data_IF_455874154239
#
_entry.id   IF_455874154239
#
_cell.length_a   1.000
_cell.length_b   1.000
_cell.length_c   1.000
_cell.angle_alpha   90.00
_cell.angle_beta   90.00
_cell.angle_gamma   90.00
#
_symmetry.space_group_name_H-M   'P 1'
#
loop_
_entity.id
_entity.type
_entity.pdbx_description
1 polymer ?
#
# COMPACT_ATOMS: atom_id res chain seq x y z
N UNK A 1 -21.62 3.99 22.95
CA UNK A 1 -22.24 4.55 21.94
C UNK A 1 -20.79 4.57 20.93
N UNK A 2 -21.56 3.77 20.06
CA UNK A 2 -20.33 4.60 19.01
C UNK A 2 -20.22 5.11 17.60
N UNK A 3 -18.99 5.98 17.40
CA UNK A 3 -19.54 6.92 16.41
C UNK A 3 -18.12 6.58 15.79
N UNK A 4 -17.65 7.18 14.15
CA UNK A 4 -16.50 7.23 13.74
C UNK A 4 -16.10 8.67 13.50
N UNK A 5 -14.63 8.68 13.71
CA UNK A 5 -14.23 10.31 13.38
C UNK A 5 -14.93 11.00 12.45
N UNK A 6 -14.16 12.52 12.62
CA UNK A 6 -14.68 13.48 11.41
C UNK A 6 -13.66 13.22 10.52
N UNK A 7 -13.65 12.98 9.23
CA UNK A 7 -12.86 12.98 8.10
C UNK A 7 -11.94 14.25 8.15
N UNK A 8 -10.34 13.93 7.86
CA UNK A 8 -9.25 14.54 8.04
C UNK A 8 -9.12 14.81 10.29
N UNK A 9 -9.79 14.52 10.55
CA UNK A 9 -9.41 15.08 12.39
C UNK A 9 -9.93 13.11 13.42
N UNK A 10 -8.87 13.67 14.45
CA UNK A 10 -8.68 12.64 15.49
C UNK A 10 -9.73 12.85 16.79
N UNK A 11 -10.62 13.02 15.75
CA UNK A 11 -12.27 13.18 17.25
C UNK A 11 -13.45 13.18 16.10
N UNK A 12 -14.61 12.74 16.85
CA UNK A 12 -16.09 12.66 16.37
C UNK A 12 -17.20 13.48 16.92
N UNK A 13 -18.04 13.76 16.71
CA UNK A 13 -18.76 14.04 17.36
C UNK A 13 -20.10 12.95 17.75
N UNK A 14 -20.20 12.95 18.71
CA UNK A 14 -21.72 12.05 19.70
C UNK A 14 -22.74 12.64 19.93
N UNK A 15 -24.00 12.20 20.13
CA UNK A 15 -25.23 12.65 19.94
C UNK A 15 -25.82 11.60 20.91
N UNK A 16 -26.58 11.66 21.22
CA UNK A 16 -27.64 10.68 22.24
C UNK A 16 -28.76 12.01 22.86
N UNK A 17 -29.64 10.66 23.57
CA UNK A 17 -30.60 11.75 23.93
C UNK A 17 -30.70 11.52 25.15
N UNK A 18 -31.00 13.32 25.65
CA UNK A 18 -30.43 13.16 27.06
C UNK A 18 -31.36 12.64 28.19
N UNK A 19 -31.51 11.75 29.25
CA UNK A 19 -32.09 10.69 29.85
C UNK A 19 -32.97 11.92 30.47
N UNK A 20 -34.43 10.99 31.05
CA UNK A 20 -35.55 11.27 31.70
C UNK A 20 -35.27 11.15 33.24
N UNK A 21 -35.38 12.06 34.09
CA UNK A 21 -35.47 11.90 35.50
C UNK A 21 -36.79 11.97 35.93
N UNK A 22 -37.39 11.04 37.06
CA UNK A 22 -38.61 11.25 37.77
C UNK A 22 -38.04 11.41 39.20
N UNK A 23 -38.66 12.23 39.76
CA UNK A 23 -38.71 12.33 41.51
C UNK A 23 -39.77 13.20 42.03
N UNK A 24 -40.26 12.92 43.39
CA UNK A 24 -41.52 13.72 43.56
C UNK A 24 -41.26 15.35 44.48
N UNK A 25 -40.03 15.55 43.83
CA UNK A 25 -39.68 17.00 43.65
C UNK A 25 -38.61 17.54 42.76
N UNK A 26 -38.33 18.71 42.83
CA UNK A 26 -37.82 19.15 41.76
C UNK A 26 -36.33 19.10 41.45
N UNK A 27 -35.86 18.05 40.73
CA UNK A 27 -34.62 17.73 40.25
C UNK A 27 -33.30 18.28 39.23
N UNK A 28 -32.45 18.18 39.64
CA UNK A 28 -31.25 19.11 38.87
C UNK A 28 -30.63 18.34 38.04
N UNK A 29 -30.60 18.30 36.57
CA UNK A 29 -29.94 17.02 36.13
C UNK A 29 -28.74 18.01 35.18
N UNK A 30 -27.47 17.23 35.64
CA UNK A 30 -25.91 17.87 35.30
C UNK A 30 -25.18 16.49 34.72
N UNK A 31 -24.50 17.11 33.64
CA UNK A 31 -23.65 16.43 32.56
C UNK A 31 -21.89 16.73 32.88
N UNK A 32 -21.28 15.27 32.69
CA UNK A 32 -19.79 16.08 32.03
C UNK A 32 -20.02 16.20 31.09
N UNK A 33 -20.26 16.22 30.07
CA UNK A 33 -20.20 15.66 28.74
C UNK A 33 -22.11 16.55 28.13
N UNK A 34 -22.04 16.99 26.99
CA UNK A 34 -23.14 17.31 26.34
C UNK A 34 -23.16 16.50 24.65
N UNK A 35 -24.53 16.11 24.59
CA UNK A 35 -24.73 15.49 23.53
C UNK A 35 -24.64 16.64 22.69
N UNK A 36 -23.81 16.59 21.26
CA UNK A 36 -23.27 17.08 19.74
C UNK A 36 -21.71 17.64 20.64
N UNK A 37 -21.22 17.51 21.69
CA UNK A 37 -19.86 17.24 22.29
C UNK A 37 -18.74 16.57 21.23
N UNK A 38 -17.60 16.97 20.99
CA UNK A 38 -16.68 16.71 19.91
C UNK A 38 -15.75 15.99 21.44
N UNK A 39 -15.63 14.82 20.71
CA UNK A 39 -15.05 13.31 21.76
C UNK A 39 -13.43 13.15 20.81
N UNK A 40 -12.67 13.12 21.21
CA UNK A 40 -10.87 12.62 21.24
C UNK A 40 -11.49 10.58 20.39
N UNK A 41 -10.48 9.97 19.48
CA UNK A 41 -10.65 9.17 19.63
C UNK A 41 -10.44 8.11 20.93
N UNK A 42 -11.12 6.79 21.07
CA UNK A 42 -11.12 6.04 22.16
C UNK A 42 -12.44 6.07 23.12
N UNK A 43 -12.68 5.66 23.99
CA UNK A 43 -13.89 5.59 24.82
C UNK A 43 -13.64 6.52 26.03
N UNK A 44 -14.55 7.95 26.15
CA UNK A 44 -15.32 8.22 27.13
C UNK A 44 -16.55 8.02 28.17
N UNK A 45 -16.47 8.05 29.56
CA UNK A 45 -17.50 7.64 29.86
C UNK A 45 -18.24 8.99 30.55
N UNK A 46 -19.22 9.13 29.83
CA UNK A 46 -20.37 9.98 30.40
C UNK A 46 -21.43 10.10 31.48
N UNK A 47 -20.80 10.80 32.18
CA UNK A 47 -21.87 10.67 33.55
C UNK A 47 -22.87 11.82 33.64
N UNK A 48 -23.60 11.37 33.80
CA UNK A 48 -25.25 12.01 34.44
C UNK A 48 -25.41 12.41 35.99
N UNK A 49 -25.49 13.14 36.47
CA UNK A 49 -25.76 12.84 38.36
C UNK A 49 -27.22 14.31 37.95
N UNK A 50 -28.10 13.75 39.00
CA UNK A 50 -29.11 14.06 39.31
C UNK A 50 -29.18 14.67 40.67
N UNK A 51 -29.95 15.39 40.99
CA UNK A 51 -29.81 15.67 42.18
C UNK A 51 -31.02 16.98 42.87
N UNK A 52 -31.58 16.81 44.04
CA UNK A 52 -33.01 16.96 44.47
C UNK A 52 -32.67 18.34 44.89
N UNK A 53 -33.90 18.78 45.84
CA UNK A 53 -34.06 20.25 46.49
C UNK A 53 -33.41 19.52 47.80
N UNK A 54 -33.05 18.39 48.25
CA UNK A 54 -33.11 18.31 49.50
C UNK A 54 -31.53 17.56 49.41
N UNK A 55 -31.07 17.43 48.59
CA UNK A 55 -29.24 17.25 48.13
C UNK A 55 -29.28 15.72 48.14
N UNK A 56 -30.23 15.12 47.78
CA UNK A 56 -29.84 13.58 47.27
C UNK A 56 -29.23 13.23 46.26
N UNK A 57 -28.71 12.70 45.79
CA UNK A 57 -27.66 12.37 44.22
C UNK A 57 -27.64 11.10 43.72
N UNK A 58 -28.57 10.83 42.43
CA UNK A 58 -28.38 9.75 41.78
C UNK A 58 -27.52 9.79 40.49
N UNK A 59 -26.21 9.43 40.31
CA UNK A 59 -25.49 9.35 39.28
C UNK A 59 -25.90 7.96 38.18
N UNK A 60 -25.82 8.14 36.88
CA UNK A 60 -26.33 6.92 35.83
C UNK A 60 -24.38 7.31 34.87
N UNK A 61 -24.35 6.75 34.08
CA UNK A 61 -23.13 6.66 32.90
C UNK A 61 -23.29 5.62 31.95
N UNK A 62 -22.94 5.96 30.95
CA UNK A 62 -22.59 5.20 29.79
C UNK A 62 -21.34 5.80 28.97
N UNK A 63 -20.82 4.48 28.14
CA UNK A 63 -19.40 4.98 27.64
C UNK A 63 -20.05 5.54 25.85
N UNK A 64 -18.82 6.08 25.64
CA UNK A 64 -18.88 6.84 23.68
C UNK A 64 -17.84 6.70 23.75
N UNK A 65 -17.74 6.24 21.96
CA UNK A 65 -16.33 5.40 22.08
C UNK A 65 -16.34 6.25 20.38
N UNK A 66 -15.37 6.91 20.14
CA UNK A 66 -15.13 7.41 19.01
C UNK A 66 -13.86 6.23 18.22
N UNK A 67 -14.52 6.06 16.88
CA UNK A 67 -13.47 4.68 16.29
C UNK A 67 -12.53 5.49 15.15
N UNK A 68 -11.97 5.44 14.52
CA UNK A 68 -10.82 5.50 13.45
C UNK A 68 -11.17 4.77 12.20
N UNK A 69 -12.13 5.82 11.41
CA UNK A 69 -12.61 5.19 10.18
C UNK A 69 -11.76 5.77 9.04
N UNK A 70 -10.84 6.41 8.82
CA UNK A 70 -9.91 6.84 7.79
C UNK A 70 -9.40 5.80 7.63
N UNK A 71 -8.63 5.79 6.74
CA UNK A 71 -7.55 4.68 5.37
C UNK A 71 -6.42 5.30 5.72
N UNK A 72 -5.44 4.30 6.52
CA UNK A 72 -4.51 5.57 6.09
C UNK A 72 -3.23 5.94 4.50
N UNK A 73 -2.56 6.35 4.40
CA UNK A 73 -2.04 6.91 2.93
C UNK A 73 -0.56 6.57 2.95
N UNK A 74 -0.12 6.62 1.62
CA UNK A 74 1.34 6.73 1.68
C UNK A 74 2.19 7.89 1.25
N UNK A 75 3.63 8.55 1.75
CA UNK A 75 4.17 9.62 1.68
C UNK A 75 5.38 8.65 0.74
N UNK A 76 6.12 9.87 0.36
CA UNK A 76 7.33 9.13 -0.48
C UNK A 76 7.15 8.55 -1.55
N UNK A 77 6.23 8.37 -2.11
CA UNK A 77 5.75 7.85 -3.45
C UNK A 77 6.67 7.70 -4.42
N UNK A 78 7.41 6.52 -4.62
CA UNK A 78 8.51 6.65 -5.81
C UNK A 78 7.41 6.30 -7.44
N UNK A 79 8.34 7.39 -8.20
CA UNK A 79 8.04 7.73 -9.65
C UNK A 79 8.23 6.34 -10.37
N UNK A 80 8.05 7.23 -11.73
CA UNK A 80 8.15 5.75 -12.56
C UNK A 80 9.95 4.99 -12.26
N UNK A 81 10.15 3.39 -12.04
CA UNK A 81 11.34 3.02 -12.08
C UNK A 81 11.75 1.72 -13.30
N UNK A 82 12.59 2.63 -14.08
CA UNK A 82 12.73 1.60 -15.00
C UNK A 82 14.29 1.21 -14.40
N UNK A 83 14.71 -0.04 -14.84
CA UNK A 83 15.91 -1.05 -14.60
C UNK A 83 16.26 -1.45 -15.90
N UNK A 84 17.47 -2.14 -15.85
CA UNK A 84 17.97 -2.94 -17.04
C UNK A 84 18.42 -4.34 -16.01
N UNK A 85 18.21 -5.54 -17.21
CA UNK A 85 18.61 -6.69 -16.88
C UNK A 85 20.02 -6.74 -16.61
N UNK A 86 20.27 -7.49 -15.60
CA UNK A 86 21.79 -8.43 -15.68
C UNK A 86 22.96 -8.06 -16.82
N UNK A 87 23.72 -8.16 -17.34
CA UNK A 87 24.52 -8.59 -18.14
C UNK A 87 24.41 -10.15 -18.57
N UNK A 88 24.01 -10.64 -19.59
CA UNK A 88 24.09 -12.12 -19.73
C UNK A 88 22.83 -13.32 -19.24
N UNK A 89 21.98 -12.12 -18.42
CA UNK A 89 20.61 -12.41 -17.90
C UNK A 89 19.32 -11.89 -18.44
N UNK A 90 18.16 -12.68 -18.46
CA UNK A 90 16.75 -12.09 -18.81
C UNK A 90 16.35 -11.52 -17.20
N UNK A 91 16.64 -11.14 -17.00
CA UNK A 91 16.43 -10.45 -15.29
C UNK A 91 17.62 -9.81 -14.83
N UNK A 92 16.80 -8.96 -13.96
CA UNK A 92 17.80 -8.02 -13.14
C UNK A 92 17.12 -7.66 -11.74
N UNK A 93 18.25 -6.67 -10.93
CA UNK A 93 17.77 -6.60 -9.70
C UNK A 93 17.01 -5.19 -9.53
N UNK A 94 15.83 -5.03 -9.29
CA UNK A 94 15.66 -3.81 -8.97
C UNK A 94 15.62 -3.20 -7.73
N UNK A 95 16.34 -1.58 -7.45
CA UNK A 95 16.33 -1.41 -5.94
C UNK A 95 15.61 0.16 -5.76
N UNK A 96 14.58 0.52 -4.68
CA UNK A 96 14.55 1.34 -5.05
C UNK A 96 13.83 1.47 -3.25
N UNK A 97 13.41 3.06 -2.00
CA UNK A 97 12.95 3.51 -1.72
C UNK A 97 11.41 3.20 -1.23
N UNK A 98 11.14 2.22 -0.60
CA UNK A 98 9.29 1.99 -0.66
C UNK A 98 8.56 3.21 -0.46
N UNK A 99 7.38 3.19 -0.28
CA UNK A 99 6.88 4.15 0.20
C UNK A 99 6.33 4.14 1.55
N UNK A 100 6.47 5.24 2.43
CA UNK A 100 6.06 5.27 3.55
C UNK A 100 4.84 5.08 3.96
N UNK A 101 4.11 4.11 4.80
CA UNK A 101 2.42 4.33 5.47
C UNK A 101 2.59 5.64 6.47
N UNK A 102 1.18 6.48 6.17
CA UNK A 102 1.09 6.66 7.27
C UNK A 102 0.17 7.34 7.67
N UNK A 103 -0.72 7.96 8.90
CA UNK A 103 -2.23 7.83 8.93
C UNK A 103 -2.08 9.31 10.21
N UNK A 104 -3.47 9.62 10.30
CA UNK A 104 -3.33 11.02 10.98
C UNK A 104 -3.75 10.88 12.62
N UNK A 105 -4.56 9.86 12.89
CA UNK A 105 -5.20 9.22 14.23
C UNK A 105 -4.36 8.22 14.43
N UNK A 106 -3.24 7.70 14.72
CA UNK A 106 -2.47 6.74 15.10
C UNK A 106 -1.10 6.19 14.18
N UNK A 107 -0.59 5.23 13.94
CA UNK A 107 0.42 4.37 13.49
C UNK A 107 -0.26 3.62 12.56
N UNK A 108 0.67 3.78 11.27
CA UNK A 108 0.30 2.79 10.38
C UNK A 108 1.75 2.28 10.14
N UNK A 109 1.71 0.86 9.26
CA UNK A 109 2.44 -0.21 8.93
C UNK A 109 2.23 -0.85 7.63
N UNK A 110 3.24 -0.85 6.78
CA UNK A 110 2.96 -1.96 4.99
C UNK A 110 3.38 -3.14 4.68
N UNK A 111 3.02 -3.43 3.63
CA UNK A 111 3.75 -4.85 3.55
C UNK A 111 3.65 -4.49 2.00
N UNK A 112 4.26 -5.59 1.18
CA UNK A 112 4.87 -5.39 0.11
C UNK A 112 4.86 -6.84 -0.44
N UNK A 113 4.08 -6.90 -2.16
CA UNK A 113 4.08 -7.86 -2.58
C UNK A 113 5.70 -8.20 -3.23
N UNK A 114 6.39 -7.41 -3.33
CA UNK A 114 8.02 -7.61 -3.32
C UNK A 114 8.47 -6.55 -3.03
N UNK A 115 9.71 -7.29 -2.60
CA UNK A 115 10.84 -6.63 -1.70
C UNK A 115 11.82 -5.44 -2.17
N UNK A 116 12.41 -4.18 -2.25
CA UNK A 116 13.36 -3.62 -2.79
C UNK A 116 14.98 -4.51 -2.99
N UNK A 117 15.66 -4.30 -3.55
CA UNK A 117 16.76 -5.58 -4.18
C UNK A 117 16.39 -6.56 -4.37
N UNK A 118 15.31 -7.23 -4.77
CA UNK A 118 14.87 -8.57 -5.72
C UNK A 118 14.91 -8.86 -6.54
N UNK A 119 14.52 -9.51 -7.58
CA UNK A 119 15.16 -9.93 -8.92
C UNK A 119 13.61 -10.18 -9.72
N UNK A 120 13.53 -9.27 -11.26
CA UNK A 120 12.73 -9.24 -11.89
C UNK A 120 12.35 -9.65 -13.09
N UNK A 121 11.88 -9.93 -14.32
CA UNK A 121 11.80 -10.38 -15.65
C UNK A 121 11.70 -9.18 -15.91
N UNK A 122 12.17 -9.39 -17.52
CA UNK A 122 11.78 -8.29 -18.36
C UNK A 122 10.38 -8.00 -18.83
N UNK A 123 10.14 -6.65 -18.81
CA UNK A 123 9.04 -6.36 -18.46
C UNK A 123 8.33 -5.32 -17.82
N UNK A 124 6.70 -5.07 -17.55
CA UNK A 124 6.34 -4.52 -16.33
C UNK A 124 5.74 -5.06 -15.36
N UNK A 125 6.17 -4.92 -13.79
CA UNK A 125 5.41 -5.72 -12.59
C UNK A 125 4.74 -4.93 -12.02
N UNK A 126 3.95 -4.76 -11.45
CA UNK A 126 3.21 -4.36 -10.27
C UNK A 126 3.49 -4.71 -9.15
N UNK A 127 4.38 -4.16 -8.26
CA UNK A 127 4.51 -4.00 -6.68
C UNK A 127 3.58 -3.39 -5.98
N UNK A 128 2.63 -4.20 -5.33
CA UNK A 128 1.39 -3.45 -4.44
C UNK A 128 1.79 -3.72 -3.28
N UNK A 129 1.83 -2.13 -2.57
CA UNK A 129 2.44 -2.32 -1.45
C UNK A 129 0.75 -1.73 -0.23
N UNK A 130 0.53 -2.45 0.50
CA UNK A 130 -0.65 -2.50 1.66
C UNK A 130 -0.51 -1.90 2.95
N UNK A 131 -1.05 -0.27 3.28
CA UNK A 131 -0.90 -0.07 4.44
C UNK A 131 -2.17 -0.74 5.21
N UNK A 132 -1.77 -0.54 6.60
CA UNK A 132 -3.15 -1.05 7.69
C UNK A 132 -2.68 -0.17 8.95
N UNK A 133 -3.46 0.71 9.41
CA UNK A 133 -3.12 1.79 10.32
C UNK A 133 -3.76 0.64 11.69
N UNK A 134 -3.52 1.36 12.98
CA UNK A 134 -3.42 0.98 14.40
C UNK A 134 -5.35 0.88 14.36
N UNK A 135 -6.42 0.86 13.68
CA UNK A 135 -7.69 0.68 13.75
C UNK A 135 -7.95 -0.60 12.58
N UNK A 136 -7.26 -1.07 11.88
CA UNK A 136 -7.20 -1.96 11.05
C UNK A 136 -8.12 -1.13 9.84
N UNK A 137 -7.91 -0.06 9.48
CA UNK A 137 -8.55 0.66 8.07
C UNK A 137 -7.35 0.23 7.28
N UNK A 138 -7.42 -0.04 5.23
CA UNK A 138 -6.51 -0.18 4.93
C UNK A 138 -6.38 0.91 3.90
N UNK A 139 -5.13 0.80 2.64
CA UNK A 139 -4.79 1.45 2.07
C UNK A 139 -3.64 0.69 1.11
N UNK A 140 -4.00 0.93 -0.44
CA UNK A 140 -3.23 0.42 -1.10
C UNK A 140 -1.93 1.59 -2.26
N UNK A 141 -1.62 1.07 -2.72
CA UNK A 141 -0.66 1.85 -3.48
C UNK A 141 0.07 0.81 -4.73
N UNK A 142 0.26 1.28 -5.89
CA UNK A 142 1.26 0.48 -6.83
C UNK A 142 2.12 1.40 -7.04
N UNK A 143 3.20 0.36 -7.31
CA UNK A 143 5.15 0.90 -8.00
C UNK A 143 5.14 0.08 -9.30
N UNK A 144 5.06 0.88 -10.07
CA UNK A 144 5.50 -0.18 -11.91
C UNK A 144 6.95 -0.18 -11.50
N UNK A 145 7.35 -1.19 -11.43
CA UNK A 145 8.56 -1.51 -12.00
C UNK A 145 8.82 -2.23 -13.61
N UNK A 146 9.74 -1.42 -14.10
CA UNK A 146 9.92 -1.64 -15.55
C UNK A 146 11.19 -1.87 -15.99
N UNK A 147 11.11 -2.94 -15.81
CA UNK A 147 12.65 -4.40 -16.74
C UNK A 147 12.74 -4.15 -17.98
N UNK A 148 14.07 -3.21 -18.49
CA UNK A 148 14.09 -3.42 -20.06
C UNK A 148 15.35 -4.52 -20.27
N UNK A 149 15.37 -4.70 -21.58
CA UNK A 149 16.56 -5.36 -22.17
C UNK A 149 17.75 -4.36 -22.33
N UNK A 150 18.86 -5.08 -21.38
CA UNK A 150 19.99 -4.04 -21.30
C UNK A 150 21.06 -4.42 -22.52
N UNK A 151 20.76 -5.98 -23.05
CA UNK A 151 21.74 -6.78 -23.61
C UNK A 151 22.04 -6.64 -25.18
N UNK A 152 22.79 -6.69 -25.86
CA UNK A 152 22.63 -6.73 -26.81
C UNK A 152 22.69 -8.73 -27.79
N UNK A 153 22.03 -8.74 -28.83
CA UNK A 153 22.02 -10.10 -28.98
C UNK A 153 23.39 -10.84 -29.13
N UNK A 154 23.53 -11.96 -28.93
CA UNK A 154 25.27 -12.96 -28.98
C UNK A 154 24.74 -13.67 -30.45
N UNK A 155 25.75 -13.23 -31.35
CA UNK A 155 25.73 -14.77 -32.65
C UNK A 155 26.66 -15.74 -32.34
N UNK A 156 26.10 -16.77 -32.58
CA UNK A 156 27.03 -18.20 -31.93
C UNK A 156 27.18 -19.28 -33.07
N UNK A 157 27.93 -19.78 -33.00
CA UNK A 157 28.31 -20.68 -34.06
C UNK A 157 28.96 -20.30 -35.51
N UNK A 158 29.36 -19.41 -35.44
CA UNK A 158 29.65 -18.89 -36.37
C UNK A 158 30.26 -20.10 -37.38
N UNK A 159 30.62 -20.31 -38.93
CA UNK A 159 31.57 -20.73 -39.68
C UNK A 159 32.25 -20.13 -39.79
N UNK A 160 33.55 -20.98 -39.89
CA UNK A 160 34.93 -20.04 -39.93
C UNK A 160 35.39 -20.39 -41.52
N UNK A 161 36.56 -19.27 -42.05
CA UNK A 161 36.70 -19.18 -43.24
C UNK A 161 36.36 -20.51 -44.44
N UNK A 162 35.35 -20.29 -45.72
CA UNK A 162 35.26 -21.61 -46.25
C UNK A 162 35.78 -21.45 -47.58
N UNK A 163 36.38 -22.14 -47.78
CA UNK A 163 36.98 -22.63 -48.79
C UNK A 163 37.09 -23.66 -49.72
N UNK A 164 36.73 -23.94 -51.03
CA UNK A 164 36.34 -24.76 -51.94
C UNK A 164 36.94 -24.66 -53.25
N UNK A 165 37.59 -25.70 -53.56
CA UNK A 165 38.51 -25.78 -55.02
C UNK A 165 37.47 -26.56 -55.96
N UNK A 166 36.87 -25.82 -56.87
CA UNK A 166 36.32 -26.56 -58.06
C UNK A 166 36.54 -27.35 -58.98
N UNK A 167 36.32 -28.44 -59.19
CA UNK A 167 36.63 -29.71 -59.65
C UNK A 167 37.23 -29.06 -61.28
N UNK A 168 38.06 -29.72 -62.21
CA UNK A 168 38.86 -29.38 -63.10
C UNK A 168 36.95 -29.35 -64.10
N UNK A 169 37.23 -28.08 -65.38
CA UNK A 169 36.06 -28.00 -65.93
C UNK A 169 34.87 -27.43 -65.40
N UNK A 170 34.70 -27.26 -64.34
CA UNK A 170 33.82 -26.42 -63.49
C UNK A 170 33.80 -25.31 -62.98
N UNK A 171 32.94 -24.33 -63.70
CA UNK A 171 33.37 -22.62 -63.09
C UNK A 171 32.05 -22.45 -61.57
N UNK A 172 31.72 -23.39 -61.03
CA UNK A 172 30.78 -22.91 -60.08
C UNK A 172 30.85 -24.56 -59.22
N UNK A 173 30.99 -23.88 -58.07
CA UNK A 173 30.65 -25.68 -56.87
C UNK A 173 29.51 -25.07 -55.76
N UNK A 174 28.11 -26.07 -55.56
CA UNK A 174 27.42 -25.35 -54.42
C UNK A 174 28.24 -25.66 -53.00
N UNK A 175 28.08 -24.49 -51.95
CA UNK A 175 28.97 -24.61 -50.55
C UNK A 175 27.23 -24.34 -50.02
N UNK A 176 27.61 -25.56 -49.23
CA UNK A 176 26.63 -25.15 -47.34
C UNK A 176 27.66 -25.03 -46.39
N UNK A 177 26.70 -24.33 -45.61
CA UNK A 177 26.99 -24.17 -44.09
C UNK A 177 26.13 -24.47 -42.99
N UNK A 178 26.23 -24.65 -41.80
CA UNK A 178 25.55 -24.49 -40.93
C UNK A 178 25.17 -22.86 -40.76
N UNK A 179 24.05 -22.40 -40.42
CA UNK A 179 23.80 -21.30 -39.98
C UNK A 179 23.94 -20.80 -38.63
N UNK A 180 24.83 -19.85 -38.53
CA UNK A 180 24.84 -19.00 -37.40
C UNK A 180 23.58 -19.15 -36.24
N UNK A 181 23.75 -19.20 -34.59
CA UNK A 181 22.51 -19.05 -34.23
C UNK A 181 22.47 -17.58 -33.37
N UNK A 182 21.21 -17.16 -32.67
CA UNK A 182 21.13 -15.99 -32.26
C UNK A 182 20.96 -16.13 -31.28
N UNK A 183 21.24 -15.36 -29.91
CA UNK A 183 20.58 -15.53 -28.87
C UNK A 183 20.38 -13.78 -28.49
N UNK A 184 19.19 -14.05 -27.77
CA UNK A 184 19.04 -13.10 -27.14
C UNK A 184 17.76 -12.88 -26.10
N UNK A 185 17.59 -11.72 -24.87
CA UNK A 185 16.44 -11.80 -24.03
C UNK A 185 15.28 -11.35 -24.56
N UNK A 186 15.27 -11.00 -25.58
CA UNK A 186 13.90 -10.47 -26.64
C UNK A 186 13.92 -11.33 -27.52
N UNK A 187 12.72 -11.68 -28.33
CA UNK A 187 12.34 -12.35 -29.50
C UNK A 187 13.76 -11.70 -30.52
N UNK A 188 14.54 -12.12 -31.41
CA UNK A 188 15.26 -11.85 -32.67
C UNK A 188 15.28 -12.08 -33.64
#
# INVERSE_FOLDING_TARGET
LFFDNIEGNCAGIATWETPQVEDCSEVTLTSNYSSGNVFPIGTQLVTYTAEDIAGNISESSFEVTIQDAEAPFFVNLPSELIFYTTPGQCDGVATWNPPIPADLCGGATSTSSHESGTVFPIGATDVIHTATDDAGNEASYITLINMLDGDTPVISDMPGDITVEAPLGSCTIPVSWTPPTVTDCTEV
#
